data_IF_902635075390
#
_entry.id   IF_902635075390
#
_cell.length_a   1.000
_cell.length_b   1.000
_cell.length_c   1.000
_cell.angle_alpha   90.00
_cell.angle_beta   90.00
_cell.angle_gamma   90.00
#
_symmetry.space_group_name_H-M   'P 1'
#
loop_
_entity.id
_entity.type
_entity.pdbx_description
1 polymer ?
#
# COMPACT_ATOMS: atom_id res chain seq x y z
N UNK A 1 -5.17 -25.59 5.77
CA UNK A 1 -6.45 -25.14 5.02
C UNK A 1 -6.08 -23.97 4.81
N UNK A 2 -5.05 -23.70 3.44
CA UNK A 2 -4.51 -22.70 3.03
C UNK A 2 -5.44 -20.99 3.39
N UNK A 3 -5.73 -20.15 3.93
CA UNK A 3 -6.55 -19.46 3.94
C UNK A 3 -6.15 -18.53 2.57
N UNK A 4 -6.91 -18.20 1.34
CA UNK A 4 -6.59 -17.55 0.48
C UNK A 4 -7.48 -16.05 1.16
N UNK A 5 -7.00 -15.08 0.51
CA UNK A 5 -7.69 -13.80 0.31
C UNK A 5 -8.85 -14.17 -0.33
N UNK A 6 -10.19 -13.35 -0.17
CA UNK A 6 -11.18 -13.72 -0.88
C UNK A 6 -11.16 -12.76 -1.82
N UNK A 7 -11.95 -13.53 -3.56
CA UNK A 7 -11.57 -13.19 -4.54
C UNK A 7 -12.99 -12.47 -4.91
N UNK A 8 -12.68 -11.27 -5.20
CA UNK A 8 -14.05 -10.47 -5.75
C UNK A 8 -14.04 -10.33 -6.70
N UNK A 9 -15.14 -10.43 -7.73
CA UNK A 9 -15.11 -9.79 -9.49
C UNK A 9 -16.15 -9.24 -9.26
N UNK A 10 -15.95 -7.99 -10.02
CA UNK A 10 -17.34 -7.31 -10.20
C UNK A 10 -17.50 -7.50 -11.49
N UNK A 11 -19.61 -7.66 -11.51
CA UNK A 11 -20.07 -7.80 -12.81
C UNK A 11 -19.86 -6.60 -13.46
N UNK A 12 -19.69 -6.99 -15.56
CA UNK A 12 -19.61 -6.05 -16.21
C UNK A 12 -20.70 -5.17 -16.63
N UNK A 13 -20.36 -3.90 -16.92
CA UNK A 13 -21.56 -2.77 -17.08
C UNK A 13 -22.21 -2.26 -16.63
N UNK A 14 -21.47 -2.32 -14.96
CA UNK A 14 -21.98 -1.72 -13.81
C UNK A 14 -21.83 -0.21 -13.95
N UNK A 15 -22.78 0.83 -13.71
CA UNK A 15 -22.11 2.08 -13.16
C UNK A 15 -21.40 2.39 -12.07
N UNK A 16 -20.50 3.58 -12.11
CA UNK A 16 -19.91 3.57 -10.94
C UNK A 16 -19.95 3.81 -9.37
N UNK A 17 -21.42 3.87 -9.02
CA UNK A 17 -22.03 3.22 -8.05
C UNK A 17 -22.36 1.77 -7.92
N UNK A 18 -22.98 1.26 -8.39
CA UNK A 18 -23.50 -0.17 -8.69
C UNK A 18 -22.32 -1.08 -8.86
N UNK A 19 -21.62 -0.94 -9.17
CA UNK A 19 -19.79 -1.46 -8.78
C UNK A 19 -19.03 -1.25 -7.77
N UNK A 20 -19.12 -0.20 -7.01
CA UNK A 20 -18.97 0.01 -5.54
C UNK A 20 -19.99 -0.53 -4.76
N UNK A 21 -21.53 -0.53 -4.90
CA UNK A 21 -22.26 -1.39 -4.15
C UNK A 21 -21.95 -2.92 -4.15
N UNK A 22 -21.78 -3.33 -5.32
CA UNK A 22 -20.91 -4.48 -5.54
C UNK A 22 -20.31 -4.74 -4.82
N UNK A 23 -19.26 -4.74 -4.25
CA UNK A 23 -17.70 -4.58 -4.14
C UNK A 23 -17.94 -4.33 -2.63
N UNK A 24 -18.66 -3.43 -1.98
CA UNK A 24 -18.48 -2.90 -0.74
C UNK A 24 -20.11 -4.40 0.04
N UNK A 25 -20.27 -4.69 -0.86
CA UNK A 25 -21.23 -5.87 -0.34
C UNK A 25 -20.52 -7.04 -0.31
N UNK A 26 -19.74 -7.45 -1.32
CA UNK A 26 -19.07 -8.36 -0.95
C UNK A 26 -17.88 -8.40 -0.06
N UNK A 27 -17.52 -7.48 0.08
CA UNK A 27 -16.17 -6.80 1.36
C UNK A 27 -16.87 -6.26 2.50
N UNK A 28 -18.15 -6.48 2.80
CA UNK A 28 -18.65 -5.21 3.78
C UNK A 28 -18.07 -6.26 5.47
N UNK A 29 -17.59 -7.23 5.11
CA UNK A 29 -16.71 -8.02 6.51
C UNK A 29 -15.55 -7.23 6.65
N UNK A 30 -14.82 -6.83 5.57
CA UNK A 30 -13.12 -6.75 5.38
C UNK A 30 -13.29 -5.11 5.52
N UNK A 31 -14.57 -4.42 5.02
CA UNK A 31 -14.24 -3.03 5.14
C UNK A 31 -14.61 -2.32 6.74
N UNK A 32 -15.44 -3.26 7.32
CA UNK A 32 -16.15 -3.01 8.94
C UNK A 32 -14.30 -3.40 9.83
N UNK A 33 -13.87 -4.28 9.30
CA UNK A 33 -12.48 -4.60 9.98
C UNK A 33 -11.64 -3.80 9.46
N UNK A 34 -11.70 -3.22 8.26
CA UNK A 34 -10.54 -1.74 7.68
C UNK A 34 -10.83 -0.44 8.87
N UNK A 35 -12.01 0.09 9.07
CA UNK A 35 -12.77 0.87 9.61
C UNK A 35 -12.32 0.78 11.25
N UNK A 36 -12.46 -0.41 12.13
CA UNK A 36 -12.19 -0.42 12.97
C UNK A 36 -10.52 -0.53 13.56
N UNK A 37 -10.02 -1.54 13.02
CA UNK A 37 -8.63 -1.45 12.69
C UNK A 37 -7.52 -0.14 12.25
N UNK A 38 -8.49 0.78 11.57
CA UNK A 38 -7.37 2.67 11.43
C UNK A 38 -8.12 3.08 12.01
N UNK A 39 -9.17 3.04 12.58
CA UNK A 39 -9.79 3.95 14.10
C UNK A 39 -8.84 4.02 15.34
N UNK A 40 -8.66 2.86 15.07
CA UNK A 40 -7.51 2.73 16.86
C UNK A 40 -6.08 3.37 16.35
N UNK A 41 -5.73 2.96 15.11
CA UNK A 41 -4.40 3.47 14.67
C UNK A 41 -4.61 5.13 14.73
N UNK A 42 -5.77 5.78 13.87
CA UNK A 42 -5.57 6.92 14.17
C UNK A 42 -5.45 7.49 15.71
N UNK A 43 -6.31 6.80 16.41
CA UNK A 43 -6.51 6.70 17.79
C UNK A 43 -5.35 7.08 18.84
N UNK A 44 -3.83 5.77 18.19
CA UNK A 44 -2.43 6.20 18.74
C UNK A 44 -1.98 7.54 18.72
N UNK A 45 -2.58 8.01 17.71
CA UNK A 45 -2.08 9.20 16.73
C UNK A 45 -2.59 10.69 17.21
N UNK A 46 -3.66 10.62 18.55
CA UNK A 46 -4.59 11.37 19.09
C UNK A 46 -5.07 12.35 18.32
N UNK A 47 -5.99 11.32 16.97
CA UNK A 47 -7.09 11.47 15.88
C UNK A 47 -8.06 10.58 15.94
N UNK A 48 -9.47 10.75 16.24
CA UNK A 48 -10.45 10.70 16.58
C UNK A 48 -11.04 10.08 14.72
N UNK A 49 -11.56 8.91 14.98
CA UNK A 49 -12.63 8.66 13.61
C UNK A 49 -13.26 9.50 12.90
N UNK A 50 -14.29 10.76 13.96
CA UNK A 50 -15.11 11.54 13.67
C UNK A 50 -14.13 12.77 12.65
N UNK A 51 -12.56 13.05 13.66
CA UNK A 51 -11.93 13.99 12.97
C UNK A 51 -11.24 13.29 11.66
N UNK A 52 -11.06 12.30 11.52
CA UNK A 52 -10.15 11.07 10.62
C UNK A 52 -11.40 11.81 9.32
N UNK A 53 -12.25 11.19 9.12
CA UNK A 53 -13.51 11.51 8.36
C UNK A 53 -13.33 12.99 8.00
N UNK A 54 -13.88 13.97 9.18
CA UNK A 54 -14.12 15.48 8.63
C UNK A 54 -12.54 15.64 7.80
N UNK A 55 -11.52 15.32 8.12
CA UNK A 55 -10.09 15.73 7.13
C UNK A 55 -10.40 15.03 5.55
N UNK A 56 -10.40 13.63 5.92
CA UNK A 56 -10.83 13.57 4.98
C UNK A 56 -11.99 13.67 3.34
N UNK A 57 -12.88 14.44 4.00
CA UNK A 57 -13.71 15.05 3.11
C UNK A 57 -13.34 16.55 2.71
N UNK A 58 -12.08 16.45 2.81
CA UNK A 58 -11.14 18.16 2.09
C UNK A 58 -10.80 17.37 0.70
N UNK A 59 -10.71 16.29 0.43
CA UNK A 59 -10.16 15.58 -1.18
C UNK A 59 -11.24 15.10 -1.33
N UNK A 60 -12.38 15.65 -1.00
CA UNK A 60 -13.41 14.80 -2.13
C UNK A 60 -13.74 15.84 -3.43
N UNK A 61 -13.54 17.15 -3.41
CA UNK A 61 -12.89 18.66 -4.47
C UNK A 61 -12.15 17.80 -5.79
N UNK A 62 -10.50 17.32 -4.84
CA UNK A 62 -9.44 16.83 -5.85
C UNK A 62 -9.95 15.43 -6.32
N UNK A 63 -10.64 14.45 -5.62
CA UNK A 63 -10.84 13.47 -6.00
C UNK A 63 -11.63 13.11 -7.40
N UNK A 64 -12.97 14.27 -7.10
CA UNK A 64 -13.45 14.46 -7.98
C UNK A 64 -13.06 15.49 -9.81
N UNK A 65 -11.84 16.24 -9.39
CA UNK A 65 -11.26 16.26 -10.25
C UNK A 65 -10.28 15.62 -11.07
N UNK A 66 -9.60 14.40 -10.44
CA UNK A 66 -9.04 13.62 -11.58
C UNK A 66 -9.97 12.77 -11.99
N UNK A 67 -10.71 12.00 -11.14
CA UNK A 67 -11.89 11.42 -11.99
C UNK A 67 -13.15 11.31 -10.97
N UNK A 68 -14.22 12.09 -11.58
CA UNK A 68 -15.85 11.91 -11.14
C UNK A 68 -16.31 10.81 -10.84
N UNK A 69 -15.97 9.81 -11.34
CA UNK A 69 -16.60 8.20 -10.93
C UNK A 69 -16.53 7.94 -10.05
N UNK A 70 -14.96 8.33 -8.86
CA UNK A 70 -14.52 7.75 -7.98
C UNK A 70 -15.70 7.89 -6.52
N UNK A 71 -16.14 9.02 -6.44
CA UNK A 71 -16.99 9.74 -5.56
C UNK A 71 -17.82 8.62 -5.63
N UNK A 72 -19.06 8.56 -6.59
CA UNK A 72 -19.71 7.48 -6.84
C UNK A 72 -19.40 6.27 -6.19
N UNK A 73 -18.85 5.88 -6.84
CA UNK A 73 -17.88 4.12 -6.52
C UNK A 73 -17.98 3.99 -4.76
N UNK A 74 -17.13 4.93 -4.74
CA UNK A 74 -16.90 5.14 -3.07
C UNK A 74 -18.32 5.23 -2.26
N UNK A 75 -19.27 6.02 -2.81
CA UNK A 75 -20.75 5.76 -2.18
C UNK A 75 -21.64 4.27 -2.19
N UNK A 76 -21.08 3.73 -3.17
CA UNK A 76 -21.42 2.75 -3.37
C UNK A 76 -21.07 1.24 -2.50
N UNK A 77 -19.83 1.67 -2.48
CA UNK A 77 -18.60 0.92 -1.47
C UNK A 77 -19.76 1.11 -0.01
N UNK A 78 -19.53 2.41 0.53
CA UNK A 78 -20.12 2.33 1.62
C UNK A 78 -21.55 1.98 2.10
N UNK A 79 -22.60 2.27 0.61
CA UNK A 79 -24.01 1.61 1.12
C UNK A 79 -23.93 -0.23 1.06
N UNK A 80 -23.17 -0.18 0.46
CA UNK A 80 -22.60 -1.94 0.30
C UNK A 80 -22.20 -2.71 1.70
N UNK A 81 -20.87 -2.14 2.41
CA UNK A 81 -20.47 -2.62 3.62
C UNK A 81 -21.37 -1.76 4.80
N UNK A 82 -22.46 -0.84 4.50
CA UNK A 82 -23.40 -0.47 5.73
C UNK A 82 -22.38 0.27 6.30
N UNK A 83 -21.69 1.06 5.64
CA UNK A 83 -20.15 2.33 6.45
C UNK A 83 -21.03 3.55 6.03
N UNK A 84 -20.71 4.50 6.23
CA UNK A 84 -21.03 5.99 5.49
C UNK A 84 -19.64 6.28 4.82
N UNK A 85 -19.90 7.26 3.53
CA UNK A 85 -19.21 7.86 2.29
C UNK A 85 -17.70 8.33 2.73
N UNK A 86 -17.94 9.22 4.06
CA UNK A 86 -16.79 9.50 4.91
C UNK A 86 -15.66 8.33 5.91
N UNK A 87 -16.48 7.40 6.13
CA UNK A 87 -15.69 6.10 6.60
C UNK A 87 -14.76 5.74 4.98
N UNK A 88 -15.29 5.67 4.15
CA UNK A 88 -14.85 4.97 3.01
C UNK A 88 -13.29 6.01 2.45
N UNK A 89 -14.16 7.40 2.53
CA UNK A 89 -12.95 8.41 2.21
C UNK A 89 -11.81 8.40 3.32
N UNK A 90 -12.19 8.34 4.21
CA UNK A 90 -10.95 8.28 5.48
C UNK A 90 -10.12 6.89 5.47
N UNK A 91 -10.76 5.44 4.50
CA UNK A 91 -9.81 4.08 4.49
C UNK A 91 -9.41 5.24 3.68
N UNK A 92 -9.41 5.32 2.05
CA UNK A 92 -8.64 5.55 1.23
C UNK A 92 -7.59 7.48 1.05
N UNK A 93 -7.80 8.09 2.22
CA UNK A 93 -7.23 8.80 2.38
C UNK A 93 -6.46 8.66 4.01
N UNK A 94 -6.11 7.21 3.91
CA UNK A 94 -5.42 7.11 5.37
C UNK A 94 -4.58 7.64 5.77
N UNK A 95 -3.16 8.14 4.56
CA UNK A 95 -1.95 8.10 4.51
C UNK A 95 -1.65 9.66 4.85
N UNK A 96 -2.66 10.58 3.89
CA UNK A 96 -2.69 12.02 4.18
C UNK A 96 -3.72 12.25 5.54
N UNK A 97 -4.23 11.72 6.18
CA UNK A 97 -5.01 12.26 7.26
C UNK A 97 -4.00 12.24 8.26
N UNK A 98 -2.78 11.24 8.45
CA UNK A 98 -1.71 10.55 9.32
C UNK A 98 -0.76 12.20 9.63
N UNK A 99 -0.32 12.60 10.43
CA UNK A 99 0.46 13.79 10.45
C UNK A 99 1.82 13.85 10.34
N UNK A 100 2.31 14.54 9.63
CA UNK A 100 3.59 14.65 9.20
C UNK A 100 4.68 14.01 10.20
N UNK A 101 4.50 14.88 11.26
CA UNK A 101 5.27 14.67 12.98
C UNK A 101 4.32 13.88 13.72
N UNK A 102 4.40 12.46 14.00
CA UNK A 102 3.94 11.96 15.01
C UNK A 102 4.44 12.56 16.63
N UNK A 103 3.58 12.95 17.13
CA UNK A 103 3.07 13.46 19.09
C UNK A 103 4.18 14.38 19.25
N UNK A 104 3.96 15.42 19.14
CA UNK A 104 4.39 16.52 20.44
C UNK A 104 3.85 15.98 21.92
N UNK A 105 4.32 15.38 22.91
CA UNK A 105 3.98 15.37 24.25
C UNK A 105 2.60 15.65 25.15
N UNK A 106 2.31 16.61 24.52
CA UNK A 106 0.82 17.16 24.88
C UNK A 106 -0.13 16.23 23.63
N UNK A 107 -0.20 16.08 22.64
CA UNK A 107 -0.62 15.08 21.94
C UNK A 107 -0.89 13.58 22.61
N UNK A 108 0.39 13.04 23.17
CA UNK A 108 0.44 11.81 23.40
C UNK A 108 -0.36 11.53 24.55
N UNK A 109 -0.76 12.75 25.76
CA UNK A 109 -1.87 12.26 26.81
C UNK A 109 -3.19 12.19 25.85
N UNK A 110 -3.34 13.15 25.01
CA UNK A 110 -4.61 13.09 24.39
C UNK A 110 -4.87 11.97 22.95
N UNK A 111 -3.72 11.49 23.24
CA UNK A 111 -4.05 9.80 22.61
C UNK A 111 -4.19 8.94 23.07
N UNK A 112 -3.98 8.71 24.50
CA UNK A 112 -4.03 7.55 25.27
C UNK A 112 -5.49 7.57 25.76
N UNK A 113 -5.91 8.80 26.19
CA UNK A 113 -7.42 8.88 26.71
C UNK A 113 -8.25 8.79 25.64
N UNK A 114 -8.05 8.94 24.23
CA UNK A 114 -8.76 8.78 23.18
C UNK A 114 -8.71 6.85 22.79
N UNK A 115 -7.59 6.50 23.00
CA UNK A 115 -7.18 5.04 22.56
C UNK A 115 -8.35 4.15 23.85
N UNK A 116 -8.22 4.91 24.97
CA UNK A 116 -8.93 4.45 26.17
C UNK A 116 -10.60 4.53 26.16
N UNK A 117 -10.95 5.68 25.57
CA UNK A 117 -12.62 5.80 25.29
C UNK A 117 -13.03 5.11 24.04
N UNK A 118 -12.04 5.10 22.77
CA UNK A 118 -12.36 3.90 21.75
C UNK A 118 -12.16 2.45 22.19
N UNK A 119 -11.76 2.03 23.12
CA UNK A 119 -11.97 0.94 23.34
C UNK A 119 -13.56 0.43 23.73
N UNK A 120 -13.96 1.48 24.80
CA UNK A 120 -14.91 1.02 25.16
C UNK A 120 -15.94 0.16 24.42
N UNK A 121 -16.01 1.16 23.35
CA UNK A 121 -17.02 0.41 22.48
C UNK A 121 -17.06 -1.09 21.32
N UNK A 122 -15.95 -1.95 21.90
CA UNK A 122 -15.42 -2.92 21.00
C UNK A 122 -15.24 -3.81 21.39
N UNK A 123 -15.36 -5.10 20.39
CA UNK A 123 -15.67 -6.52 21.31
C UNK A 123 -13.76 -6.66 21.55
N UNK A 124 -14.12 -7.16 23.02
CA UNK A 124 -12.62 -7.95 23.80
C UNK A 124 -11.60 -7.78 23.58
N UNK A 125 -10.98 -6.76 23.47
CA UNK A 125 -9.15 -6.60 23.63
C UNK A 125 -8.72 -5.30 24.13
N UNK A 126 -8.82 -5.64 25.58
CA UNK A 126 -8.30 -4.74 26.39
C UNK A 126 -6.61 -4.53 26.08
N UNK A 127 -6.18 -3.21 25.61
CA UNK A 127 -4.52 -2.62 25.70
C UNK A 127 -4.38 -2.65 27.10
N UNK A 128 -3.58 -4.02 27.27
CA UNK A 128 -2.51 -3.59 28.20
C UNK A 128 -2.03 -2.32 28.39
N UNK A 129 -1.63 -1.90 29.67
CA UNK A 129 -0.47 -1.03 29.58
C UNK A 129 0.92 -0.37 28.70
N UNK A 130 1.17 -1.70 28.38
CA UNK A 130 2.67 -1.65 27.96
C UNK A 130 2.06 -1.65 26.14
N UNK A 131 1.15 -2.27 25.90
CA UNK A 131 0.56 -1.89 24.39
C UNK A 131 0.49 -0.33 23.97
N UNK A 132 0.52 0.08 24.61
CA UNK A 132 -0.23 1.86 23.94
C UNK A 132 1.33 2.24 23.70
N UNK A 133 2.79 1.92 24.70
CA UNK A 133 3.87 2.26 24.06
C UNK A 133 4.25 1.85 22.61
N UNK A 134 4.11 0.16 22.49
CA UNK A 134 4.32 -0.70 20.96
C UNK A 134 3.18 0.19 20.03
N UNK A 135 2.55 0.32 20.17
CA UNK A 135 1.51 0.68 19.17
C UNK A 135 2.17 2.39 18.50
N UNK A 136 3.01 3.03 19.23
CA UNK A 136 3.36 4.53 19.32
C UNK A 136 4.54 3.96 18.35
N UNK A 137 5.18 2.97 18.39
CA UNK A 137 6.62 2.80 17.10
C UNK A 137 6.11 1.72 15.93
N UNK A 138 4.75 1.18 15.66
CA UNK A 138 4.18 0.73 14.36
C UNK A 138 4.78 1.95 13.33
N UNK A 139 3.98 3.07 13.70
CA UNK A 139 4.34 4.14 12.88
C UNK A 139 5.90 4.29 12.65
N UNK A 140 6.27 4.28 12.92
CA UNK A 140 8.17 4.03 12.88
C UNK A 140 8.92 2.94 12.13
N UNK A 141 8.09 2.20 11.87
CA UNK A 141 8.75 1.00 10.78
C UNK A 141 8.17 0.80 9.56
N UNK A 142 8.88 0.53 8.93
CA UNK A 142 8.81 0.36 7.52
C UNK A 142 7.82 -0.55 7.03
N UNK A 143 6.86 -0.58 5.74
CA UNK A 143 6.04 -0.98 5.89
C UNK A 143 6.19 -1.81 4.60
N UNK A 144 7.14 -2.08 3.50
CA UNK A 144 7.03 -2.59 2.41
C UNK A 144 8.83 -2.59 2.00
N UNK A 145 8.45 -3.75 1.16
CA UNK A 145 9.93 -3.71 0.26
C UNK A 145 9.60 -4.42 -1.37
N UNK A 146 10.39 -3.68 -2.43
CA UNK A 146 9.86 -4.03 -3.85
C UNK A 146 11.59 -4.26 -3.96
N UNK A 147 11.05 -4.93 -5.58
CA UNK A 147 12.47 -5.60 -6.29
C UNK A 147 11.23 -5.53 -7.58
N UNK A 148 11.61 -4.55 -8.48
CA UNK A 148 11.41 -4.90 -9.71
C UNK A 148 12.44 -5.36 -10.85
N UNK A 149 11.96 -6.28 -11.85
CA UNK A 149 13.63 -6.47 -12.61
C UNK A 149 13.24 -6.54 -14.50
N UNK A 150 13.89 -5.86 -15.21
CA UNK A 150 13.81 -5.41 -16.48
C UNK A 150 14.63 -6.78 -17.15
N UNK A 151 14.39 -7.05 -18.58
CA UNK A 151 14.66 -7.91 -19.84
C UNK A 151 16.14 -8.17 -18.94
N UNK A 152 16.72 -6.74 -19.01
CA UNK A 152 18.64 -7.26 -18.50
C UNK A 152 18.77 -8.21 -17.31
N UNK A 153 17.85 -8.24 -16.62
CA UNK A 153 18.20 -8.84 -15.27
C UNK A 153 17.33 -10.18 -15.39
N UNK A 154 16.80 -10.28 -16.16
CA UNK A 154 15.81 -10.84 -16.05
C UNK A 154 16.32 -12.65 -16.85
N UNK A 155 15.71 -14.07 -16.25
CA UNK A 155 16.17 -15.06 -16.20
C UNK A 155 15.36 -15.38 -17.36
N UNK A 156 13.94 -14.96 -17.92
CA UNK A 156 13.30 -15.11 -19.43
C UNK A 156 13.07 -14.11 -20.12
N UNK A 157 13.96 -12.99 -19.86
CA UNK A 157 13.93 -11.64 -20.54
C UNK A 157 12.46 -10.42 -20.73
N UNK A 158 11.91 -10.96 -19.51
CA UNK A 158 10.68 -10.41 -19.32
C UNK A 158 10.81 -9.36 -18.64
N UNK A 159 10.15 -8.39 -18.13
CA UNK A 159 10.09 -7.96 -16.85
C UNK A 159 9.03 -8.30 -15.41
N UNK A 160 9.55 -8.25 -14.72
CA UNK A 160 9.09 -9.11 -13.08
C UNK A 160 8.79 -7.80 -12.16
N UNK A 161 8.11 -8.27 -11.36
CA UNK A 161 7.47 -7.12 -10.26
C UNK A 161 7.39 -8.09 -8.90
N UNK A 162 7.92 -7.79 -7.93
CA UNK A 162 7.66 -7.96 -6.83
C UNK A 162 7.72 -7.52 -5.63
N UNK A 163 6.94 -7.95 -4.53
CA UNK A 163 6.62 -6.93 -3.32
C UNK A 163 6.35 -7.72 -2.06
N UNK A 164 7.12 -7.39 -0.77
CA UNK A 164 6.25 -7.43 0.35
C UNK A 164 5.69 -6.52 0.79
N UNK A 165 4.33 -6.55 1.28
CA UNK A 165 2.95 -5.66 2.20
C UNK A 165 3.64 -5.77 3.74
N UNK A 166 4.47 -4.75 4.32
CA UNK A 166 4.45 -5.19 5.45
C UNK A 166 3.65 -3.87 6.21
N UNK A 167 2.58 -4.98 7.13
CA UNK A 167 1.83 -3.87 8.27
C UNK A 167 1.24 -4.69 9.27
N UNK A 168 0.37 -4.08 10.18
CA UNK A 168 0.12 -4.82 11.21
C UNK A 168 -0.68 -6.02 11.11
N UNK A 169 -0.40 -6.96 11.48
CA UNK A 169 -0.57 -8.17 11.51
C UNK A 169 -2.09 -8.58 11.82
N UNK A 170 -3.03 -7.50 12.14
CA UNK A 170 -4.66 -7.31 12.54
C UNK A 170 -4.87 -7.12 11.46
N UNK A 171 -4.51 -6.42 10.42
CA UNK A 171 -5.23 -5.94 9.55
C UNK A 171 -5.41 -7.46 8.20
N UNK A 172 -4.35 -8.44 8.19
CA UNK A 172 -4.46 -9.36 7.47
C UNK A 172 -6.12 -10.13 7.04
N UNK A 173 -7.04 -10.19 8.22
CA UNK A 173 -8.19 -10.39 7.67
C UNK A 173 -9.01 -9.55 7.24
N UNK A 174 -8.97 -8.11 6.54
CA UNK A 174 -9.21 -7.37 5.94
C UNK A 174 -8.84 -7.22 4.63
N UNK A 175 -7.67 -8.08 3.78
CA UNK A 175 -6.91 -8.12 2.91
C UNK A 175 -8.17 -9.18 1.81
N UNK A 176 -7.76 -8.50 0.31
CA UNK A 176 -9.05 -9.20 -0.22
C UNK A 176 -7.74 -9.15 -1.81
N UNK A 177 -8.86 -9.75 -2.65
CA UNK A 177 -7.94 -9.57 -4.19
C UNK A 177 -9.46 -9.26 -4.97
N UNK A 178 -9.27 -8.14 -5.65
CA UNK A 178 -10.45 -7.20 -6.21
C UNK A 178 -10.18 -7.22 -7.85
N UNK A 179 -11.16 -8.04 -8.62
CA UNK A 179 -10.99 -7.73 -10.21
C UNK A 179 -11.92 -7.21 -10.73
N UNK A 180 -11.70 -5.59 -11.30
CA UNK A 180 -12.55 -4.85 -11.50
C UNK A 180 -12.32 -3.95 -12.81
N UNK A 181 -12.76 -2.96 -13.00
CA UNK A 181 -12.66 -2.14 -14.21
C UNK A 181 -12.72 -0.47 -14.00
N UNK A 182 -12.67 0.53 -14.88
CA UNK A 182 -12.40 1.78 -15.33
C UNK A 182 -14.07 2.19 -15.69
N UNK A 183 -14.24 3.29 -16.29
CA UNK A 183 -15.43 3.51 -17.29
C UNK A 183 -14.76 3.77 -18.41
N UNK A 184 -13.66 3.36 -19.04
CA UNK A 184 -13.51 2.80 -20.42
C UNK A 184 -13.86 1.33 -20.65
N UNK A 185 -13.61 0.39 -19.43
CA UNK A 185 -13.96 -1.15 -19.29
C UNK A 185 -12.61 -1.46 -19.48
N UNK A 186 -11.66 -1.02 -19.11
CA UNK A 186 -9.71 -1.28 -19.02
C UNK A 186 -9.87 -2.37 -17.29
N UNK A 187 -9.73 -3.43 -17.62
CA UNK A 187 -9.75 -4.25 -16.24
C UNK A 187 -8.37 -4.38 -15.31
N UNK A 188 -8.63 -4.41 -14.38
CA UNK A 188 -7.19 -5.02 -13.49
C UNK A 188 -7.77 -5.30 -12.05
N UNK A 189 -6.64 -6.07 -11.58
CA UNK A 189 -6.73 -7.19 -10.61
C UNK A 189 -5.69 -6.77 -9.59
N UNK A 190 -6.58 -6.35 -8.05
CA UNK A 190 -5.14 -5.64 -7.28
C UNK A 190 -5.67 -6.59 -5.79
N UNK A 191 -4.33 -6.93 -4.57
CA UNK A 191 -4.77 -7.27 -3.86
C UNK A 191 -4.40 -5.78 -2.96
N UNK A 192 -5.66 -5.57 -2.37
CA UNK A 192 -5.77 -4.37 -1.30
C UNK A 192 -6.61 -4.55 0.09
N UNK A 193 -7.17 -3.92 0.82
CA UNK A 193 -8.03 -3.96 1.90
C UNK A 193 -9.84 -3.85 1.33
N UNK A 194 -10.47 -4.27 2.14
CA UNK A 194 -12.06 -3.68 2.25
C UNK A 194 -12.37 -2.36 2.51
N UNK A 195 -12.62 -1.74 1.45
CA UNK A 195 -13.29 -0.22 1.74
C UNK A 195 -12.20 0.94 0.83
N UNK A 196 -10.93 -0.17 0.45
CA UNK A 196 -10.28 0.37 -0.48
C UNK A 196 -10.09 0.29 -1.80
N UNK A 197 -10.04 1.55 -2.52
CA UNK A 197 -10.22 1.55 -3.67
C UNK A 197 -9.09 0.34 -4.76
N UNK A 198 -8.05 0.65 -4.41
CA UNK A 198 -6.68 -0.38 -4.61
C UNK A 198 -5.13 -0.07 -3.61
N UNK A 199 -4.40 -0.74 -3.80
CA UNK A 199 -3.22 -0.88 -3.69
C UNK A 199 -2.27 -1.57 -4.49
N UNK A 200 -1.50 -3.08 -4.37
CA UNK A 200 -0.62 -3.58 -5.08
C UNK A 200 -0.85 -4.70 -6.51
N UNK A 201 -1.20 -4.35 -7.25
CA UNK A 201 -1.61 -4.96 -8.52
C UNK A 201 -1.77 -4.80 -9.70
N UNK A 202 -2.18 -4.83 -10.83
CA UNK A 202 -1.87 -4.89 -12.20
C UNK A 202 -3.02 -4.83 -13.31
N UNK A 203 -2.80 -3.68 -14.38
CA UNK A 203 -3.90 -3.80 -15.19
C UNK A 203 -3.98 -4.89 -16.40
N UNK A 204 -5.04 -5.31 -17.30
CA UNK A 204 -5.15 -6.29 -18.01
C UNK A 204 -3.83 -5.69 -19.23
N UNK A 205 -3.50 -4.68 -19.66
CA UNK A 205 -2.46 -3.71 -20.35
C UNK A 205 -1.21 -4.38 -20.05
N UNK A 206 -0.98 -4.89 -18.99
CA UNK A 206 0.19 -5.33 -18.30
C UNK A 206 1.40 -4.68 -17.45
N UNK A 207 0.61 -3.74 -17.12
CA UNK A 207 1.25 -2.35 -15.72
C UNK A 207 0.98 -2.99 -14.55
N UNK A 208 1.95 -3.82 -13.73
CA UNK A 208 2.00 -4.16 -12.61
C UNK A 208 2.00 -2.56 -11.73
N UNK A 209 1.87 -2.56 -10.65
CA UNK A 209 2.26 -1.69 -9.42
C UNK A 209 2.10 -1.81 -8.26
N UNK A 210 3.18 -1.48 -7.32
CA UNK A 210 3.12 -1.56 -6.09
C UNK A 210 2.95 -0.16 -5.43
N UNK A 211 3.21 -0.31 -3.96
CA UNK A 211 3.66 0.88 -3.06
C UNK A 211 4.06 0.74 -1.67
N UNK A 212 5.39 1.34 -1.68
CA UNK A 212 6.10 1.22 -0.39
C UNK A 212 5.75 3.08 0.54
N UNK A 213 5.26 2.72 1.17
CA UNK A 213 4.64 4.48 1.79
C UNK A 213 5.97 5.16 2.43
N UNK A 214 6.40 5.83 1.35
CA UNK A 214 7.43 7.25 2.44
C UNK A 214 6.45 8.41 3.16
N UNK A 215 7.10 9.43 3.62
CA UNK A 215 6.77 10.14 4.72
C UNK A 215 7.27 11.28 4.03
N UNK A 216 7.09 12.29 3.87
CA UNK A 216 7.36 13.94 3.29
C UNK A 216 7.14 14.85 4.96
N UNK A 217 7.48 16.29 5.03
CA UNK A 217 7.52 17.16 6.18
C UNK A 217 5.98 17.54 5.70
N UNK A 218 5.38 17.75 4.31
CA UNK A 218 4.83 18.31 3.76
C UNK A 218 3.05 17.50 3.85
N UNK A 219 3.02 16.07 4.33
CA UNK A 219 2.12 15.25 4.14
C UNK A 219 1.03 15.61 4.62
N UNK A 220 -0.32 16.17 4.09
CA UNK A 220 -1.58 16.29 4.11
C UNK A 220 -1.64 17.39 4.72
N UNK A 221 -0.10 18.56 4.38
CA UNK A 221 -0.57 19.89 4.77
C UNK A 221 -1.51 20.80 3.71
N UNK A 222 -1.70 20.12 2.44
CA UNK A 222 -2.95 21.06 1.35
C UNK A 222 -3.63 19.74 0.81
N UNK A 223 -5.02 19.52 0.82
CA UNK A 223 -5.49 18.35 0.18
C UNK A 223 -4.84 18.28 -1.43
N UNK A 224 -4.06 17.17 -1.69
CA UNK A 224 -3.98 16.75 -3.03
C UNK A 224 -4.18 15.34 -3.06
N UNK A 225 -4.28 14.71 -4.52
CA UNK A 225 -4.59 13.53 -4.86
C UNK A 225 -3.94 12.23 -3.94
N UNK A 226 -4.94 11.58 -2.92
CA UNK A 226 -4.88 10.77 -2.02
C UNK A 226 -4.28 9.34 -2.77
N UNK A 227 -2.76 9.02 -2.12
CA UNK A 227 -1.85 7.92 -2.52
C UNK A 227 -2.78 7.01 -3.24
N UNK A 228 -4.09 5.93 -2.82
CA UNK A 228 -4.93 5.26 -2.67
C UNK A 228 -5.89 5.35 -3.96
N UNK A 229 -6.41 6.56 -4.29
CA UNK A 229 -6.58 7.29 -5.62
C UNK A 229 -5.62 7.49 -6.39
N UNK A 230 -4.31 7.77 -6.46
CA UNK A 230 -3.29 7.50 -7.23
C UNK A 230 -3.07 6.08 -7.79
N UNK A 231 -3.33 5.19 -7.04
CA UNK A 231 -3.15 3.94 -7.41
C UNK A 231 -3.80 3.38 -8.62
N UNK A 232 -5.31 3.69 -8.01
CA UNK A 232 -6.37 3.54 -8.60
C UNK A 232 -6.35 3.92 -9.80
N UNK A 233 -5.71 5.08 -10.05
CA UNK A 233 -5.48 6.08 -11.17
C UNK A 233 -4.75 5.14 -12.33
N UNK A 234 -3.87 4.96 -11.41
CA UNK A 234 -2.56 4.10 -12.61
C UNK A 234 -2.78 2.32 -13.03
N UNK A 235 -3.71 2.24 -12.45
CA UNK A 235 -4.13 0.90 -12.41
C UNK A 235 -5.29 0.72 -13.72
N UNK A 236 -5.82 2.07 -14.40
CA UNK A 236 -6.34 2.07 -15.44
C UNK A 236 -5.30 2.26 -16.74
N UNK A 237 -3.69 2.01 -16.59
CA UNK A 237 -2.36 2.67 -16.94
C UNK A 237 -1.99 1.13 -17.57
N UNK A 238 -1.65 1.20 -19.51
CA UNK A 238 -0.82 0.17 -19.70
C UNK A 238 -0.09 0.00 -19.85
N UNK A 239 1.21 0.78 -19.60
CA UNK A 239 2.25 1.23 -19.64
C UNK A 239 2.94 1.99 -18.55
N UNK A 240 4.57 1.74 -18.28
CA UNK A 240 5.15 2.28 -17.22
C UNK A 240 5.29 3.93 -17.89
N UNK A 241 5.22 4.28 -19.72
CA UNK A 241 4.94 5.45 -20.01
C UNK A 241 3.58 6.14 -20.50
N UNK A 242 2.83 5.35 -19.69
CA UNK A 242 1.78 6.18 -19.67
C UNK A 242 1.29 6.15 -18.32
N UNK A 243 1.84 5.51 -17.31
CA UNK A 243 2.09 5.90 -15.59
C UNK A 243 2.77 6.97 -15.35
N UNK A 244 3.74 7.39 -16.49
CA UNK A 244 4.03 8.82 -16.41
C UNK A 244 3.61 10.16 -16.31
N UNK A 245 2.87 9.66 -17.49
CA UNK A 245 2.02 10.67 -18.24
C UNK A 245 0.38 11.40 -17.21
N UNK A 246 0.15 10.17 -16.85
CA UNK A 246 -0.62 10.17 -15.44
C UNK A 246 0.01 10.93 -14.07
N UNK A 247 1.09 10.58 -13.90
CA UNK A 247 1.78 11.24 -12.61
C UNK A 247 2.42 12.08 -13.06
N UNK A 248 2.60 12.76 -13.92
CA UNK A 248 2.32 14.23 -14.95
C UNK A 248 1.26 15.30 -14.58
N UNK A 249 -0.02 14.63 -15.14
CA UNK A 249 -1.13 15.29 -15.07
C UNK A 249 -1.37 15.30 -13.20
N UNK A 250 -1.42 14.27 -12.59
CA UNK A 250 -1.40 14.31 -11.05
C UNK A 250 -0.88 15.83 -10.71
N UNK A 251 0.36 15.70 -11.00
CA UNK A 251 1.32 16.36 -10.52
C UNK A 251 0.24 17.83 -10.53
N UNK A 252 -0.85 18.39 -11.39
CA UNK A 252 -1.18 19.70 -11.40
C UNK A 252 -2.67 20.02 -10.32
N UNK A 253 -2.40 18.73 -9.84
CA UNK A 253 -3.70 18.61 -9.44
C UNK A 253 -3.09 18.32 -7.34
N UNK A 254 -1.75 18.28 -7.33
CA UNK A 254 -0.75 17.91 -6.27
C UNK A 254 -0.98 16.71 -5.33
N UNK A 255 0.03 16.17 -4.85
CA UNK A 255 0.12 14.49 -4.71
C UNK A 255 -0.53 14.74 -2.99
N UNK A 256 -1.27 14.00 -2.32
CA UNK A 256 -1.83 14.09 -1.04
C UNK A 256 -0.54 14.22 -0.03
N UNK A 257 0.18 12.53 -0.30
CA UNK A 257 1.24 12.39 0.61
C UNK A 257 2.15 11.99 -0.21
N UNK A 258 2.96 11.71 0.52
CA UNK A 258 4.61 10.81 -0.27
C UNK A 258 4.00 9.25 0.21
N UNK A 259 4.47 9.01 -1.25
CA UNK A 259 4.95 7.38 -1.26
C UNK A 259 5.98 7.22 -2.98
N UNK A 260 6.46 5.86 -2.85
CA UNK A 260 6.90 5.34 -3.79
C UNK A 260 5.91 4.41 -4.62
N UNK A 261 5.65 4.34 -5.49
CA UNK A 261 5.34 3.07 -6.67
C UNK A 261 6.18 2.59 -7.56
N UNK A 262 6.87 1.37 -7.34
CA UNK A 262 6.95 0.56 -8.01
C UNK A 262 6.30 0.49 -9.26
N UNK A 263 6.63 0.14 -10.23
CA UNK A 263 5.99 -0.35 -11.51
C UNK A 263 6.84 -1.48 -12.31
N UNK A 264 6.26 -1.76 -13.09
CA UNK A 264 6.69 -2.66 -14.44
C UNK A 264 5.46 -3.15 -15.22
N UNK A 265 6.18 -3.09 -16.54
CA UNK A 265 4.91 -3.76 -17.70
C UNK A 265 5.17 -4.26 -18.87
N UNK A 266 4.26 -4.79 -19.89
CA UNK A 266 4.77 -5.92 -20.12
C UNK A 266 5.75 -5.35 -21.74
N UNK A 267 5.74 -4.68 -21.93
CA UNK A 267 7.03 -4.16 -22.77
C UNK A 267 8.58 -4.17 -22.20
N UNK A 268 8.61 -4.61 -20.48
CA UNK A 268 9.49 -5.07 -20.40
C UNK A 268 10.51 -3.71 -19.38
N UNK A 269 9.78 -2.85 -19.54
CA UNK A 269 10.04 -1.60 -18.46
C UNK A 269 9.52 -1.65 -16.72
N UNK A 270 10.77 -1.03 -16.38
CA UNK A 270 10.35 -1.17 -15.18
C UNK A 270 10.94 0.28 -13.92
N UNK A 271 10.64 0.80 -12.84
CA UNK A 271 11.00 1.99 -12.39
C UNK A 271 10.36 1.85 -11.07
N UNK A 272 10.45 3.30 -10.48
CA UNK A 272 9.81 2.78 -8.65
C UNK A 272 9.93 4.64 -9.19
N UNK A 273 8.79 5.15 -8.88
CA UNK A 273 8.13 6.65 -9.00
C UNK A 273 7.98 7.00 -7.27
N UNK A 274 8.82 8.20 -6.94
CA UNK A 274 8.57 8.93 -5.34
C UNK A 274 7.89 9.31 -5.91
N UNK A 275 6.80 10.10 -5.28
CA UNK A 275 5.66 11.02 -5.27
C UNK A 275 5.41 11.56 -3.97
N UNK A 276 5.56 13.09 -3.93
CA UNK A 276 5.14 13.72 -2.81
C UNK A 276 4.36 14.97 -3.01
N UNK A 277 3.86 15.93 -2.09
CA UNK A 277 3.21 17.08 -2.21
C UNK A 277 4.30 17.94 -3.15
N UNK A 278 5.97 17.90 -2.73
CA UNK A 278 6.44 18.98 -3.27
C UNK A 278 6.99 18.37 -5.26
N UNK A 279 6.23 17.64 -5.45
CA UNK A 279 6.22 16.55 -6.64
C UNK A 279 6.67 15.56 -6.66
N UNK A 280 7.61 14.95 -7.90
CA UNK A 280 7.86 13.43 -8.58
C UNK A 280 9.48 13.19 -8.97
N UNK A 281 9.46 12.10 -9.36
CA UNK A 281 10.46 11.78 -9.58
C UNK A 281 10.88 10.25 -9.64
N UNK A 282 12.65 9.94 -10.53
CA UNK A 282 11.90 8.30 -10.73
C UNK A 282 12.93 7.59 -10.25
N UNK A 283 12.99 6.66 -9.94
CA UNK A 283 14.62 6.08 -9.32
C UNK A 283 14.47 5.30 -10.66
N UNK A 284 15.60 4.69 -11.22
CA UNK A 284 15.78 3.83 -12.57
C UNK A 284 16.51 2.90 -12.24
N UNK A 285 16.53 1.93 -12.69
CA UNK A 285 16.74 0.17 -12.82
C UNK A 285 18.23 0.14 -12.97
N UNK A 286 19.38 0.08 -11.95
CA UNK A 286 20.78 -0.34 -11.75
C UNK A 286 20.91 -1.83 -12.61
N UNK A 287 21.50 -2.10 -13.85
CA UNK A 287 21.95 -3.49 -13.77
C UNK A 287 20.51 -4.34 -13.89
N UNK A 288 19.73 -3.58 -14.28
CA UNK A 288 18.16 -4.72 -15.04
C UNK A 288 17.10 -4.60 -13.48
N UNK A 289 17.81 -3.74 -12.44
CA UNK A 289 17.11 -4.19 -10.98
C UNK A 289 16.80 -2.89 -10.53
N UNK A 290 15.56 -2.59 -9.81
CA UNK A 290 15.12 -1.31 -8.96
C UNK A 290 15.21 -1.81 -7.72
N UNK A 291 15.73 -1.41 -6.57
CA UNK A 291 14.72 -2.40 -4.95
C UNK A 291 14.65 -0.73 -4.85
N UNK A 292 13.36 -0.58 -3.94
CA UNK A 292 13.03 0.38 -2.61
C UNK A 292 12.16 -0.32 -1.80
N UNK A 293 12.30 0.75 -0.48
CA UNK A 293 11.97 0.49 0.77
C UNK A 293 11.22 1.84 1.06
N UNK A 294 11.04 2.58 2.30
CA UNK A 294 10.23 3.31 2.45
C UNK A 294 10.92 4.71 2.62
N UNK A 295 11.85 4.86 2.06
CA UNK A 295 12.50 6.69 2.39
C UNK A 295 12.82 6.64 1.28
N UNK A 296 12.80 7.87 1.03
CA UNK A 296 13.60 8.74 -0.64
C UNK A 296 14.92 8.27 -0.75
N UNK A 297 14.96 7.84 -2.28
CA UNK A 297 16.10 7.66 -2.76
C UNK A 297 16.80 8.77 -4.15
N UNK A 298 15.48 9.51 -4.70
CA UNK A 298 15.63 10.62 -5.72
C UNK A 298 16.11 11.75 -4.98
N UNK A 299 17.34 12.28 -5.26
CA UNK A 299 17.73 13.04 -4.32
C UNK A 299 16.94 14.77 -4.56
N UNK A 300 16.48 14.69 -5.86
CA UNK A 300 15.25 15.60 -6.17
C UNK A 300 14.20 16.21 -4.90
N UNK A 301 14.25 15.08 -3.91
CA UNK A 301 12.99 14.67 -3.33
C UNK A 301 13.98 14.40 -1.71
N UNK A 302 14.53 14.74 -1.73
CA UNK A 302 15.72 14.07 -0.37
C UNK A 302 15.31 15.12 0.82
N UNK A 303 15.02 16.15 0.39
CA UNK A 303 15.18 17.87 1.61
C UNK A 303 13.40 17.50 1.99
N UNK A 304 12.92 16.47 0.95
CA UNK A 304 11.28 15.99 1.70
C UNK A 304 10.79 15.13 2.77
N UNK A 305 11.91 14.65 2.73
CA UNK A 305 12.35 13.61 3.65
C UNK A 305 11.91 13.59 5.57
N UNK A 306 10.46 13.00 5.57
CA UNK A 306 10.35 13.70 7.00
C UNK A 306 11.44 12.62 8.25
N UNK A 307 12.07 12.94 9.12
CA UNK A 307 13.06 12.49 10.18
C UNK A 307 12.16 11.35 10.74
N UNK A 308 10.59 11.28 11.04
CA UNK A 308 10.16 10.01 11.73
C UNK A 308 9.51 9.48 10.60
N UNK A 309 9.99 9.45 9.13
CA UNK A 309 9.79 8.53 8.41
C UNK A 309 11.15 7.34 7.69
N UNK A 310 12.11 8.30 8.32
CA UNK A 310 12.90 7.12 8.33
C UNK A 310 13.09 6.21 9.27
N UNK A 311 12.33 5.12 9.01
CA UNK A 311 11.97 3.27 10.03
C UNK A 311 13.18 3.40 9.80
N UNK A 312 13.75 2.55 11.09
CA UNK A 312 14.40 1.69 11.54
C UNK A 312 15.35 0.92 10.56
N UNK A 313 14.26 0.14 10.15
CA UNK A 313 14.43 -1.17 9.37
C UNK A 313 14.27 -0.90 7.44
N UNK A 314 14.24 0.77 7.45
CA UNK A 314 14.21 0.78 5.96
C UNK A 314 15.18 0.49 5.41
N UNK A 315 16.40 1.27 5.96
CA UNK A 315 18.21 0.91 5.27
C UNK A 315 18.22 -0.27 4.96
N UNK A 316 18.20 -1.23 6.08
CA UNK A 316 19.00 -2.64 6.36
C UNK A 316 18.17 -3.45 5.37
N UNK A 317 16.90 -3.20 5.14
CA UNK A 317 16.13 -3.80 4.03
C UNK A 317 16.61 -3.47 2.57
N UNK A 318 16.80 -2.30 2.81
CA UNK A 318 17.54 -1.62 1.32
C UNK A 318 18.61 -2.38 0.75
N UNK A 319 19.55 -2.41 1.98
CA UNK A 319 21.08 -2.85 1.45
C UNK A 319 20.58 -4.37 1.27
N UNK A 320 20.00 -5.09 2.17
CA UNK A 320 19.39 -6.77 1.73
C UNK A 320 18.94 -6.51 0.39
N UNK A 321 18.32 -5.95 -0.17
CA UNK A 321 17.52 -6.03 -1.23
C UNK A 321 18.57 -5.67 -2.81
N UNK A 322 19.59 -4.53 -2.11
CA UNK A 322 20.88 -4.58 -3.41
C UNK A 322 21.66 -6.05 -3.11
N UNK A 323 21.55 -6.18 -2.56
CA UNK A 323 22.65 -7.68 -2.39
C UNK A 323 21.99 -8.87 -3.73
N UNK A 324 21.10 -8.91 -3.16
CA UNK A 324 19.98 -9.85 -3.89
C UNK A 324 20.54 -9.51 -5.72
N UNK A 325 20.33 -7.58 -5.88
CA UNK A 325 20.09 -7.31 -7.02
C UNK A 325 21.50 -7.76 -7.50
N UNK A 326 22.51 -7.26 -6.64
CA UNK A 326 24.00 -7.73 -7.09
C UNK A 326 24.19 -8.57 -7.98
N UNK A 327 23.97 -9.87 -7.57
CA UNK A 327 23.78 -11.48 -8.13
C UNK A 327 23.46 -11.22 -9.38
N UNK A 328 23.08 -10.26 -10.07
CA UNK A 328 22.88 -10.12 -11.49
C UNK A 328 23.87 -9.71 -12.15
N UNK A 329 25.04 -8.87 -11.98
CA UNK A 329 26.66 -8.54 -11.90
C UNK A 329 27.49 -10.04 -12.09
N UNK A 330 26.74 -10.77 -11.13
CA UNK A 330 27.76 -12.24 -11.47
C UNK A 330 27.02 -13.08 -12.63
N UNK A 331 26.46 -12.58 -13.12
CA UNK A 331 25.67 -13.45 -14.35
C UNK A 331 24.22 -14.27 -13.43
N UNK A 332 23.78 -14.04 -12.08
CA UNK A 332 22.77 -14.69 -11.78
C UNK A 332 21.75 -13.68 -12.05
N UNK A 333 20.47 -14.15 -13.44
CA UNK A 333 19.70 -14.34 -13.51
C UNK A 333 18.59 -14.02 -12.43
N UNK A 334 17.33 -13.57 -12.51
CA UNK A 334 16.17 -13.54 -11.74
C UNK A 334 15.15 -13.72 -12.33
N UNK A 335 14.60 -14.86 -11.44
CA UNK A 335 13.47 -15.43 -12.44
C UNK A 335 12.06 -15.60 -11.04
N UNK A 336 11.21 -15.94 -10.92
CA UNK A 336 10.14 -16.77 -10.17
C UNK A 336 10.79 -16.90 -8.89
N UNK A 337 11.98 -17.95 -9.09
CA UNK A 337 12.34 -18.58 -7.47
C UNK A 337 13.50 -17.75 -7.03
N UNK A 338 14.30 -16.91 -7.54
CA UNK A 338 15.04 -15.75 -7.25
C UNK A 338 13.59 -14.91 -6.45
N UNK A 339 13.07 -14.59 -6.83
CA UNK A 339 11.89 -13.66 -6.21
C UNK A 339 11.31 -13.95 -5.10
N UNK A 340 10.74 -15.25 -5.09
CA UNK A 340 11.03 -16.15 -3.85
C UNK A 340 11.64 -16.27 -2.81
N UNK A 341 12.76 -16.47 -3.13
CA UNK A 341 13.73 -16.20 -2.19
C UNK A 341 14.32 -14.78 -1.41
N UNK A 342 14.10 -13.91 -2.53
CA UNK A 342 13.68 -12.08 -2.13
C UNK A 342 13.13 -11.83 -0.88
N UNK A 343 11.61 -12.70 -1.28
CA UNK A 343 10.91 -12.03 -0.92
C UNK A 343 10.30 -12.63 0.74
N UNK A 344 11.46 -13.80 0.51
CA UNK A 344 11.64 -14.90 1.91
C UNK A 344 12.75 -14.44 2.54
N UNK A 345 14.23 -13.85 2.55
CA UNK A 345 15.39 -13.60 3.13
C UNK A 345 14.39 -12.56 3.99
N UNK A 346 15.52 -13.69 5.46
CA UNK A 346 15.21 -13.24 6.54
C UNK A 346 16.91 -12.63 7.02
N UNK A 347 17.70 -12.39 6.30
CA UNK A 347 19.23 -12.52 7.14
C UNK A 347 19.58 -11.44 7.73
N UNK A 348 18.65 -10.59 8.03
CA UNK A 348 18.87 -9.24 8.85
C UNK A 348 17.59 -9.24 10.20
N UNK A 349 17.66 -10.51 10.51
CA UNK A 349 16.47 -10.66 11.73
C UNK A 349 15.32 -9.69 11.69
N UNK A 350 14.89 -8.62 12.84
CA UNK A 350 13.65 -8.12 12.46
C UNK A 350 13.52 -7.12 11.87
N UNK A 351 14.96 -6.67 10.75
CA UNK A 351 15.18 -5.73 9.97
C UNK A 351 15.25 -6.31 8.54
N UNK A 352 14.85 -7.75 8.48
CA UNK A 352 14.67 -8.62 7.07
C UNK A 352 13.57 -8.03 6.19
N UNK A 353 14.05 -8.54 4.94
CA UNK A 353 12.58 -8.46 3.79
C UNK A 353 11.68 -8.96 4.31
N UNK A 354 11.42 -10.20 4.57
CA UNK A 354 10.46 -11.19 5.09
C UNK A 354 10.36 -10.75 6.86
N UNK A 355 9.25 -10.29 7.03
CA UNK A 355 9.13 -9.52 8.18
C UNK A 355 8.71 -10.49 8.82
N UNK A 356 8.96 -11.46 10.10
CA UNK A 356 8.52 -12.36 11.12
C UNK A 356 7.63 -11.21 12.35
N UNK A 357 6.30 -11.40 12.88
CA UNK A 357 5.98 -11.34 14.31
C UNK A 357 7.18 -11.23 15.21
N UNK A 358 7.10 -9.97 16.04
CA UNK A 358 8.15 -10.13 16.94
C UNK A 358 7.30 -10.44 17.91
N UNK A 359 7.53 -11.73 18.79
CA UNK A 359 6.32 -12.16 19.82
C UNK A 359 6.59 -10.99 21.05
N UNK A 360 7.65 -9.97 21.11
CA UNK A 360 7.69 -9.55 22.35
C UNK A 360 6.96 -8.24 22.51
N UNK A 361 6.57 -7.67 20.94
CA UNK A 361 5.26 -6.88 21.02
C UNK A 361 3.77 -7.20 20.96
N UNK A 362 3.10 -6.65 21.60
CA UNK A 362 1.55 -7.13 21.74
C UNK A 362 1.34 -7.27 20.20
N UNK A 363 0.20 -8.23 20.10
CA UNK A 363 -0.50 -8.52 18.95
C UNK A 363 -0.99 -7.80 18.27
N UNK A 364 -1.50 -6.56 18.71
CA UNK A 364 -2.23 -5.56 17.96
C UNK A 364 -1.43 -4.06 17.36
N UNK A 365 0.25 -4.37 17.90
CA UNK A 365 0.89 -3.72 16.89
C UNK A 365 2.34 -4.17 16.53
N UNK A 366 1.88 -5.49 16.11
CA UNK A 366 3.02 -6.16 15.82
C UNK A 366 2.77 -5.88 13.78
N UNK A 367 4.18 -5.57 13.52
CA UNK A 367 4.30 -5.42 12.22
C UNK A 367 4.74 -6.58 11.59
N UNK A 368 4.33 -7.17 10.53
CA UNK A 368 5.40 -8.50 9.87
C UNK A 368 4.45 -8.28 8.02
N UNK A 369 5.30 -9.03 6.99
CA UNK A 369 5.05 -9.52 6.19
C UNK A 369 3.40 -9.81 5.86
N UNK A 370 2.33 -9.27 6.16
CA UNK A 370 0.89 -9.64 5.91
C UNK A 370 0.38 -10.34 4.30
N UNK A 371 1.33 -9.93 3.29
CA UNK A 371 1.70 -10.81 2.12
C UNK A 371 2.67 -10.67 1.41
N UNK A 372 3.07 -11.47 0.13
CA UNK A 372 4.03 -11.12 -0.45
C UNK A 372 3.33 -11.22 -1.79
N UNK A 373 3.65 -11.19 -3.19
CA UNK A 373 3.26 -10.60 -4.65
C UNK A 373 4.28 -10.46 -4.99
N UNK A 374 4.52 -11.81 -6.00
CA UNK A 374 4.63 -11.53 -7.38
C UNK A 374 3.85 -11.28 -8.72
N UNK A 375 4.44 -10.87 -9.53
CA UNK A 375 3.44 -10.20 -10.74
C UNK A 375 4.56 -10.15 -11.98
N UNK A 376 4.53 -11.35 -13.18
CA UNK A 376 4.65 -11.09 -14.54
C UNK A 376 3.74 -10.57 -15.42
N UNK A 377 4.37 -9.13 -15.60
CA UNK A 377 3.17 -8.28 -16.73
C UNK A 377 3.23 -8.49 -18.20
N UNK A 378 4.13 -9.45 -18.60
CA UNK A 378 4.13 -10.31 -19.71
C UNK A 378 2.42 -11.46 -19.75
N UNK A 379 2.61 -12.07 -19.01
CA UNK A 379 1.66 -13.43 -19.23
C UNK A 379 0.15 -12.81 -18.78
N UNK A 380 0.25 -11.35 -17.80
CA UNK A 380 -0.75 -11.10 -16.90
C UNK A 380 -0.84 -12.49 -15.59
N UNK A 381 0.45 -12.54 -15.45
CA UNK A 381 0.33 -13.54 -14.04
C UNK A 381 0.57 -12.89 -13.03
N UNK A 382 -0.12 -13.44 -11.32
CA UNK A 382 -0.12 -12.40 -10.23
C UNK A 382 -0.05 -14.33 -9.33
N UNK A 383 1.16 -13.99 -8.36
CA UNK A 383 1.19 -14.95 -7.48
C UNK A 383 1.53 -14.08 -6.30
N UNK A 384 0.47 -14.60 -5.34
CA UNK A 384 0.60 -14.21 -3.36
C UNK A 384 0.87 -15.17 -2.59
N UNK A 385 1.26 -14.68 -1.75
CA UNK A 385 1.69 -15.76 -0.68
C UNK A 385 0.54 -14.78 0.56
N UNK A 386 -0.45 -15.57 1.25
CA UNK A 386 -1.46 -15.02 1.93
C UNK A 386 -1.16 -14.61 3.35
N UNK A 387 0.35 -14.91 3.52
CA UNK A 387 0.77 -14.77 4.74
C UNK A 387 2.50 -13.93 4.90
N UNK A 388 3.06 -14.50 6.05
CA UNK A 388 4.25 -14.27 5.65
C UNK A 388 5.13 -15.04 5.06
N UNK A 389 5.47 -14.42 4.20
CA UNK A 389 5.96 -15.29 2.20
C UNK A 389 6.68 -16.30 3.02
N UNK A 390 7.65 -16.72 4.03
CA UNK A 390 8.57 -17.66 4.33
C UNK A 390 7.64 -19.30 5.07
N UNK A 391 5.99 -18.68 5.33
CA UNK A 391 5.68 -19.76 6.02
C UNK A 391 4.69 -20.50 4.73
N UNK A 392 4.00 -19.65 4.15
CA UNK A 392 3.42 -20.42 3.09
C UNK A 392 3.83 -20.61 1.54
N UNK A 393 3.31 -20.89 0.30
CA UNK A 393 3.59 -20.87 -0.87
C UNK A 393 3.09 -19.76 -1.58
N UNK A 394 3.44 -19.67 -2.56
CA UNK A 394 3.02 -18.38 -3.78
C UNK A 394 1.75 -19.14 -4.44
N UNK A 395 0.55 -18.70 -4.52
CA UNK A 395 -0.22 -19.40 -5.43
C UNK A 395 -0.57 -18.67 -6.70
N UNK A 396 -1.08 -19.16 -7.82
CA UNK A 396 -1.30 -17.97 -9.10
C UNK A 396 -2.79 -18.13 -8.81
N UNK A 397 -3.13 -16.49 -8.84
CA UNK A 397 -4.84 -16.34 -8.98
C UNK A 397 -4.84 -15.57 -10.01
N UNK A 398 -4.26 -15.29 -11.05
CA UNK A 398 -4.68 -14.72 -11.98
C UNK A 398 -3.39 -14.95 -13.13
#
# INVERSE_FOLDING_TARGET
MIFMFPLIKISKSLSPYERGLEFGKASALQAQHSRITYARLFATCGISWTAACERAERYTQVIEALDPALIPEMQGMADGAALKLEDILALNCRTEILPPNFLSDETQEAALALVANTAMGLPDWTLEADGENALKDVWKEGECTSLCVNALGSADGHAWFSQNWDWVGRQRPALIVLQSYDEQGRTFTTLTEGGMLAKIGMSKGGLAIGLNILRSVTDGATPGVPVHVVLRHLLSCQSVAEARLALAHIQTLKFGAASNIPVADAMGEVACFEISPGGWDEVKPVDGCVVHTNHFLCESLSDQQSPMGLALSSTPRLISGLRHAAAVKQGQLIGFEELQNFLRDESDGLWSICRSPDPAIPPEARVESVAGIIMLPHTRSIWIAPNVPKLVAFEKIA
#
